data_IF_705969608391
#
_entry.id   IF_705969608391
#
_cell.length_a   1.000
_cell.length_b   1.000
_cell.length_c   1.000
_cell.angle_alpha   90.00
_cell.angle_beta   90.00
_cell.angle_gamma   90.00
#
_symmetry.space_group_name_H-M   'P 1'
#
loop_
_entity.id
_entity.type
_entity.pdbx_description
1 polymer ?
#
# COMPACT_ATOMS: atom_id res chain seq x y z
N UNK A 1 9.18 -39.19 -17.96
CA UNK A 1 10.35 -38.39 -17.31
C UNK A 1 9.51 -37.58 -16.34
N UNK A 2 9.12 -37.30 -14.92
CA UNK A 2 8.35 -36.52 -14.46
C UNK A 2 8.78 -35.16 -14.87
N UNK A 3 7.77 -33.98 -15.04
CA UNK A 3 8.43 -32.61 -15.12
C UNK A 3 8.64 -32.25 -13.86
N UNK A 4 9.82 -31.40 -13.84
CA UNK A 4 10.54 -31.37 -11.86
C UNK A 4 8.97 -30.17 -11.56
N UNK A 5 8.89 -30.85 -10.58
CA UNK A 5 7.96 -29.88 -9.84
C UNK A 5 8.49 -28.82 -9.63
N UNK A 6 8.33 -27.73 -10.47
CA UNK A 6 8.93 -25.91 -10.17
C UNK A 6 8.37 -25.92 -8.98
N UNK A 7 9.59 -25.69 -8.38
CA UNK A 7 9.51 -25.32 -6.79
C UNK A 7 8.66 -24.19 -5.92
N UNK A 8 7.65 -24.87 -5.85
CA UNK A 8 6.40 -23.99 -5.25
C UNK A 8 7.31 -22.45 -4.34
N UNK A 9 7.39 -21.09 -4.96
CA UNK A 9 7.54 -20.27 -4.28
C UNK A 9 6.46 -19.65 -3.77
N UNK A 10 6.82 -19.47 -1.80
CA UNK A 10 5.36 -18.48 -1.19
C UNK A 10 6.58 -17.85 -0.39
N UNK A 11 5.41 -17.00 0.04
CA UNK A 11 5.35 -16.13 1.22
C UNK A 11 4.01 -15.86 1.57
N UNK A 12 4.41 -15.15 2.91
CA UNK A 12 3.26 -15.17 4.14
C UNK A 12 3.50 -14.33 4.70
N UNK A 13 2.87 -13.01 5.01
CA UNK A 13 2.91 -12.01 5.40
C UNK A 13 1.51 -12.00 6.14
N UNK A 14 2.15 -12.33 7.73
CA UNK A 14 0.48 -12.12 8.70
C UNK A 14 0.87 -10.64 9.43
N UNK A 15 -0.09 -9.71 9.28
CA UNK A 15 0.44 -8.90 10.66
C UNK A 15 -1.29 -8.60 11.12
N UNK A 16 -0.90 -8.75 12.34
CA UNK A 16 -1.80 -8.05 13.83
C UNK A 16 -2.00 -6.93 13.67
N UNK A 17 -2.89 -6.12 13.60
CA UNK A 17 -2.36 -4.45 14.21
C UNK A 17 -4.06 -3.86 15.22
N UNK A 18 -3.44 -3.28 15.91
CA UNK A 18 -4.53 -2.75 16.68
C UNK A 18 -5.54 -1.94 16.24
N UNK A 19 -6.80 -1.57 16.17
CA UNK A 19 -6.99 -0.42 15.45
C UNK A 19 -6.85 0.91 15.58
N UNK A 20 -6.30 0.99 16.73
CA UNK A 20 -5.24 2.23 17.07
C UNK A 20 -4.33 2.80 16.70
N UNK A 21 -3.54 1.70 15.69
CA UNK A 21 -2.43 2.12 14.82
C UNK A 21 -2.73 2.21 13.61
N UNK A 22 -4.10 2.12 12.95
CA UNK A 22 -4.59 2.27 11.84
C UNK A 22 -5.69 3.72 11.42
N UNK A 23 -5.59 4.09 10.18
CA UNK A 23 -6.37 4.46 9.50
C UNK A 23 -7.07 4.46 8.36
N UNK A 24 -8.07 5.04 8.11
CA UNK A 24 -8.62 4.59 6.54
C UNK A 24 -9.43 5.94 6.18
N UNK A 25 -8.84 6.59 5.00
CA UNK A 25 -9.70 7.23 3.80
C UNK A 25 -10.53 6.46 2.87
N UNK A 26 -11.60 7.14 2.09
CA UNK A 26 -12.86 6.65 1.41
C UNK A 26 -13.11 8.16 0.30
N UNK A 27 -12.87 8.14 -0.73
CA UNK A 27 -13.21 9.56 -1.81
C UNK A 27 -15.19 9.14 -1.61
N UNK A 28 -15.74 7.50 -1.41
CA UNK A 28 -17.04 7.42 -1.51
C UNK A 28 -17.34 6.74 -0.37
N UNK A 29 -18.10 5.99 0.06
CA UNK A 29 -18.92 5.43 1.51
C UNK A 29 -18.93 4.32 0.90
N UNK A 30 -17.66 3.26 0.08
CA UNK A 30 -18.16 2.08 -0.40
C UNK A 30 -16.96 1.65 0.27
N UNK A 31 -16.94 0.36 1.23
CA UNK A 31 -15.74 0.28 1.94
C UNK A 31 -15.10 -0.89 1.28
N UNK A 32 -13.40 -0.81 1.62
CA UNK A 32 -12.89 -1.86 0.81
C UNK A 32 -11.75 -1.88 1.81
N UNK A 33 -10.56 -2.78 1.49
CA UNK A 33 -9.76 -3.17 2.51
C UNK A 33 -9.80 -3.80 4.03
N UNK A 34 -9.65 -3.28 5.00
CA UNK A 34 -10.45 -3.99 6.34
C UNK A 34 -11.39 -3.52 6.82
N UNK A 35 -11.95 -2.17 6.03
CA UNK A 35 -12.94 -1.46 6.54
C UNK A 35 -14.67 -2.57 6.02
N UNK A 36 -14.14 -3.62 5.36
CA UNK A 36 -15.32 -4.39 4.93
C UNK A 36 -15.83 -4.64 6.08
N UNK A 37 -15.07 -5.13 6.73
CA UNK A 37 -15.53 -6.10 8.29
C UNK A 37 -15.86 -4.64 9.34
N UNK A 38 -15.44 -3.62 9.45
CA UNK A 38 -16.22 -2.71 10.51
C UNK A 38 -17.62 -2.31 10.34
N UNK A 39 -18.25 -2.13 11.49
CA UNK A 39 -19.45 -1.64 11.71
C UNK A 39 -20.36 -0.74 10.75
N UNK A 40 -19.81 0.45 9.95
CA UNK A 40 -20.61 1.61 9.39
C UNK A 40 -19.27 2.31 8.92
N UNK A 41 -19.18 2.87 7.86
CA UNK A 41 -18.87 3.91 7.28
C UNK A 41 -18.81 5.45 8.16
N UNK A 42 -17.72 6.13 8.47
CA UNK A 42 -18.33 7.34 8.88
C UNK A 42 -18.52 8.53 7.77
N UNK A 43 -19.21 9.61 8.44
CA UNK A 43 -19.40 10.69 7.91
C UNK A 43 -18.45 11.41 7.44
N UNK A 44 -18.48 12.44 6.82
CA UNK A 44 -17.34 13.74 6.11
C UNK A 44 -16.62 13.24 7.09
N UNK A 45 -15.49 13.41 7.13
CA UNK A 45 -14.31 13.90 8.01
C UNK A 45 -13.76 15.80 7.58
N UNK A 46 -13.44 15.92 8.68
CA UNK A 46 -12.27 17.15 8.72
C UNK A 46 -10.98 16.73 8.95
N UNK A 47 -10.73 16.21 9.38
CA UNK A 47 -8.94 15.62 9.16
C UNK A 47 -8.61 15.18 7.88
N UNK A 48 -8.81 15.71 6.76
CA UNK A 48 -8.60 15.16 5.76
C UNK A 48 -7.99 16.85 4.56
N UNK A 49 -7.27 16.09 3.46
CA UNK A 49 -6.66 17.44 2.48
C UNK A 49 -5.46 18.66 3.05
N UNK A 50 -4.84 18.05 3.92
CA UNK A 50 -3.79 18.63 4.71
C UNK A 50 -2.62 17.77 4.68
N UNK A 51 -0.88 18.03 4.52
CA UNK A 51 -0.26 17.40 4.66
C UNK A 51 -0.01 17.08 6.57
N UNK A 52 0.08 15.61 6.77
CA UNK A 52 -0.05 15.06 8.30
C UNK A 52 -1.41 14.70 8.56
N UNK A 53 -2.41 14.66 7.65
CA UNK A 53 -3.83 14.17 8.01
C UNK A 53 -3.94 13.00 8.45
N UNK A 54 -3.17 11.95 7.59
CA UNK A 54 -2.81 10.71 7.49
C UNK A 54 -2.76 10.20 8.59
N UNK A 55 -1.89 10.78 9.48
CA UNK A 55 -1.20 10.76 10.76
C UNK A 55 -1.88 11.16 11.84
N UNK A 56 -2.71 12.31 11.98
CA UNK A 56 -3.96 12.96 12.57
C UNK A 56 -4.87 11.66 13.36
N UNK A 57 -5.41 10.93 11.44
CA UNK A 57 -6.18 9.75 11.77
C UNK A 57 -5.66 8.69 12.68
N UNK A 58 -4.73 8.87 13.04
CA UNK A 58 -4.48 7.26 13.61
C UNK A 58 -4.39 7.38 14.94
N UNK A 59 -4.96 7.08 15.60
CA UNK A 59 -5.64 6.99 17.19
C UNK A 59 -4.41 7.72 17.99
N UNK A 60 -3.14 6.41 17.83
CA UNK A 60 -1.81 6.20 18.75
C UNK A 60 -1.21 7.93 18.48
N UNK A 61 -1.48 8.60 17.34
CA UNK A 61 -0.11 10.06 16.98
C UNK A 61 -0.92 10.77 18.12
N UNK A 62 -1.72 10.51 18.77
CA UNK A 62 -2.13 11.58 19.63
C UNK A 62 -1.19 11.74 20.89
N UNK A 63 -0.85 10.85 21.57
CA UNK A 63 0.49 10.42 22.35
C UNK A 63 1.44 9.79 22.13
N UNK A 64 2.08 9.50 20.79
CA UNK A 64 3.22 9.25 20.36
C UNK A 64 3.68 9.78 18.92
N UNK A 65 4.61 9.88 18.59
CA UNK A 65 5.29 10.29 17.84
C UNK A 65 5.51 9.37 16.46
N UNK A 66 4.89 7.94 16.72
CA UNK A 66 5.46 6.90 15.53
C UNK A 66 7.18 6.72 15.37
N UNK A 67 7.56 7.27 16.05
CA UNK A 67 9.19 6.96 15.40
C UNK A 67 9.74 5.17 14.78
N UNK A 68 10.37 5.41 14.13
CA UNK A 68 10.93 3.91 13.91
C UNK A 68 11.74 3.60 14.53
N UNK A 69 12.36 2.35 15.46
CA UNK A 69 13.27 1.99 16.08
C UNK A 69 13.62 0.80 15.60
N UNK A 70 14.96 0.77 15.25
CA UNK A 70 15.69 -0.74 14.60
C UNK A 70 15.54 -0.96 12.85
N UNK A 71 16.23 -2.39 12.18
CA UNK A 71 15.80 -2.40 11.10
C UNK A 71 15.36 -4.30 10.96
N UNK A 72 14.81 -3.91 9.50
CA UNK A 72 14.54 -5.65 9.22
C UNK A 72 16.11 -6.82 9.55
N UNK A 73 15.75 -7.61 10.13
CA UNK A 73 16.99 -8.38 9.92
C UNK A 73 16.16 -9.88 9.90
N UNK A 74 17.49 -10.73 10.00
CA UNK A 74 16.80 -12.35 10.26
C UNK A 74 16.71 -12.59 11.01
N UNK A 75 15.48 -13.47 11.36
CA UNK A 75 15.57 -14.45 12.71
C UNK A 75 15.93 -15.14 13.07
N UNK A 76 16.35 -15.96 12.16
CA UNK A 76 17.82 -16.76 12.15
C UNK A 76 19.19 -16.01 11.99
N UNK A 77 20.18 -16.45 12.54
CA UNK A 77 21.63 -16.34 12.17
C UNK A 77 22.23 -16.57 10.71
N UNK A 78 21.47 -17.95 10.27
CA UNK A 78 22.24 -18.27 9.23
C UNK A 78 21.54 -17.67 7.86
N UNK A 79 22.86 -16.43 7.33
CA UNK A 79 22.60 -15.88 6.47
C UNK A 79 22.90 -16.75 5.18
N UNK A 80 22.43 -16.84 3.85
CA UNK A 80 22.93 -17.51 3.06
C UNK A 80 22.52 -16.35 1.87
N UNK A 81 23.70 -16.39 1.20
CA UNK A 81 23.54 -15.05 0.19
C UNK A 81 22.75 -15.45 -0.98
N UNK A 82 22.17 -16.35 -1.21
CA UNK A 82 20.95 -16.69 -2.11
C UNK A 82 20.06 -17.38 -0.92
N UNK A 83 18.68 -16.50 -0.86
CA UNK A 83 17.34 -17.01 -0.10
C UNK A 83 16.83 -17.94 -0.67
N UNK A 84 16.60 -18.38 -1.99
CA UNK A 84 16.29 -19.57 -2.83
C UNK A 84 16.23 -20.56 -2.11
N UNK A 85 15.35 -21.66 -2.38
CA UNK A 85 15.23 -23.14 -1.39
C UNK A 85 15.58 -23.47 -0.11
N UNK A 86 15.18 -22.21 0.96
CA UNK A 86 15.21 -21.90 2.65
C UNK A 86 14.13 -20.98 2.73
N UNK A 87 13.56 -21.64 4.21
CA UNK A 87 12.23 -21.04 4.68
C UNK A 87 12.87 -19.46 5.81
N UNK A 88 12.95 -18.47 5.32
CA UNK A 88 13.12 -17.04 6.03
C UNK A 88 12.27 -16.51 6.60
N UNK A 89 12.64 -16.53 7.87
CA UNK A 89 11.92 -15.25 8.25
C UNK A 89 12.72 -14.35 8.99
N UNK A 90 11.67 -13.10 8.93
CA UNK A 90 12.27 -11.58 9.13
C UNK A 90 11.61 -11.13 10.46
N UNK A 91 12.47 -10.88 11.06
CA UNK A 91 12.29 -9.72 12.43
C UNK A 91 12.46 -8.52 11.61
N UNK A 92 11.01 -7.55 11.63
CA UNK A 92 11.11 -6.08 11.42
C UNK A 92 11.20 -5.45 12.37
N UNK A 93 11.58 -4.05 12.36
CA UNK A 93 11.78 -2.56 13.19
C UNK A 93 10.15 -2.40 13.77
N UNK A 94 10.22 -1.82 14.82
CA UNK A 94 9.49 -0.69 15.13
C UNK A 94 8.70 0.05 14.42
N UNK A 95 7.27 0.52 14.50
CA UNK A 95 6.79 1.47 13.64
C UNK A 95 6.90 1.65 12.07
N UNK A 96 7.17 0.32 11.69
CA UNK A 96 7.17 0.03 10.20
C UNK A 96 5.21 0.21 9.64
N UNK A 97 6.14 1.57 8.86
CA UNK A 97 4.41 1.83 8.18
C UNK A 97 4.01 0.62 7.01
N UNK A 98 2.87 0.47 6.83
CA UNK A 98 1.84 -0.21 5.29
C UNK A 98 1.27 0.51 4.71
N UNK A 99 0.96 0.41 4.08
CA UNK A 99 -0.23 1.71 3.16
C UNK A 99 -0.58 0.16 1.94
N UNK A 100 -1.84 0.69 1.94
CA UNK A 100 -2.54 0.14 0.68
C UNK A 100 -3.42 0.80 0.12
N UNK A 101 -3.55 2.10 -0.95
CA UNK A 101 -3.85 2.48 -1.49
C UNK A 101 -4.57 1.51 -2.43
N UNK A 102 -6.10 2.02 -3.39
CA UNK A 102 -6.74 1.35 -4.26
C UNK A 102 -7.44 2.15 -4.98
N UNK A 103 -7.97 1.81 -6.40
CA UNK A 103 -8.67 2.67 -7.20
C UNK A 103 -9.51 1.38 -7.46
N UNK A 104 -10.95 1.87 -7.73
CA UNK A 104 -11.94 1.45 -8.15
C UNK A 104 -13.03 2.03 -8.90
N UNK A 105 -12.87 1.28 -9.99
CA UNK A 105 -13.83 1.48 -11.14
C UNK A 105 -14.72 0.90 -12.11
N UNK A 106 -15.29 -0.47 -11.06
CA UNK A 106 -16.11 -0.69 -11.28
C UNK A 106 -17.78 -0.40 -11.32
N UNK A 107 -18.12 0.46 -11.04
CA UNK A 107 -19.08 1.18 -11.05
C UNK A 107 -19.39 2.53 -11.55
N UNK A 108 -17.90 2.90 -12.13
CA UNK A 108 -18.12 4.18 -13.13
C UNK A 108 -18.29 4.19 -14.95
N UNK A 109 -18.93 4.80 -14.86
CA UNK A 109 -19.40 5.18 -16.22
C UNK A 109 -18.33 5.09 -17.35
N UNK A 110 -18.99 4.78 -18.67
CA UNK A 110 -17.53 4.36 -19.62
C UNK A 110 -17.16 5.72 -19.82
N UNK A 111 -17.58 7.18 -19.57
CA UNK A 111 -16.94 8.38 -19.73
C UNK A 111 -15.79 8.20 -18.76
N UNK A 112 -16.47 8.22 -17.13
CA UNK A 112 -15.30 8.14 -16.24
C UNK A 112 -14.04 7.27 -16.50
N UNK A 113 -14.88 5.84 -17.13
CA UNK A 113 -13.28 4.83 -16.99
C UNK A 113 -12.38 5.35 -18.16
N UNK A 114 -13.07 5.89 -19.30
CA UNK A 114 -12.10 6.03 -20.10
C UNK A 114 -11.01 7.47 -19.65
N UNK A 115 -11.63 8.59 -19.02
CA UNK A 115 -10.95 9.42 -18.12
C UNK A 115 -9.93 8.95 -17.13
N UNK A 116 -10.33 7.57 -16.40
CA UNK A 116 -9.35 7.30 -15.33
C UNK A 116 -8.24 6.67 -16.32
N UNK A 117 -8.44 6.18 -17.49
CA UNK A 117 -7.02 5.23 -18.05
C UNK A 117 -6.33 6.51 -18.95
N UNK A 118 -6.88 7.17 -19.32
CA UNK A 118 -6.33 8.44 -20.48
C UNK A 118 -5.32 9.29 -19.22
N UNK A 119 -6.20 9.91 -17.98
CA UNK A 119 -5.66 10.75 -17.21
C UNK A 119 -4.87 10.41 -16.22
N UNK A 120 -5.92 9.51 -15.15
CA UNK A 120 -5.24 9.36 -13.62
C UNK A 120 -4.21 8.14 -14.09
N UNK A 121 -4.76 6.90 -14.28
CA UNK A 121 -3.92 5.80 -14.82
C UNK A 121 -2.54 6.01 -14.76
N UNK A 122 -2.43 6.86 -16.29
CA UNK A 122 -0.82 6.85 -16.60
C UNK A 122 0.25 7.29 -15.66
N UNK A 123 -0.73 8.68 -14.69
CA UNK A 123 0.06 9.64 -14.18
C UNK A 123 0.35 8.47 -12.48
N UNK A 124 -0.42 7.36 -11.89
CA UNK A 124 -0.14 7.02 -10.89
C UNK A 124 0.73 5.95 -11.40
N UNK A 125 0.52 5.18 -12.90
CA UNK A 125 1.44 4.24 -13.31
C UNK A 125 3.13 4.73 -13.32
N UNK A 126 3.65 6.40 -13.52
CA UNK A 126 4.81 6.79 -13.63
C UNK A 126 5.09 7.13 -12.13
N UNK A 127 4.07 7.40 -11.45
CA UNK A 127 4.96 7.34 -9.71
C UNK A 127 5.22 5.98 -8.93
N UNK A 128 4.52 5.10 -9.68
CA UNK A 128 4.66 3.90 -9.21
C UNK A 128 6.48 3.37 -9.49
N UNK A 129 6.27 3.84 -10.75
CA UNK A 129 7.50 3.32 -11.39
C UNK A 129 8.68 3.97 -10.70
N UNK A 130 8.47 5.42 -10.20
CA UNK A 130 9.67 6.02 -9.35
C UNK A 130 9.79 5.21 -8.33
N UNK A 131 8.71 5.18 -7.97
CA UNK A 131 8.93 4.74 -6.37
C UNK A 131 10.45 3.35 -6.26
N UNK A 132 10.01 2.87 -7.84
CA UNK A 132 10.68 1.41 -8.25
C UNK A 132 12.33 1.54 -8.04
N UNK A 133 12.48 2.65 -9.22
CA UNK A 133 14.01 3.13 -9.21
C UNK A 133 14.59 4.09 -8.08
N UNK A 134 13.37 4.37 -7.07
CA UNK A 134 14.01 5.39 -6.45
C UNK A 134 14.11 4.44 -4.94
N UNK A 135 13.83 3.12 -4.72
CA UNK A 135 13.61 2.61 -3.69
C UNK A 135 14.56 2.48 -2.33
N UNK A 136 15.76 2.35 -2.49
CA UNK A 136 16.48 2.69 -1.99
C UNK A 136 16.94 3.88 -1.26
N UNK A 137 16.63 5.18 -1.68
CA UNK A 137 16.71 6.42 -1.12
C UNK A 137 15.25 6.63 -0.29
N UNK A 138 14.17 5.92 -0.95
CA UNK A 138 12.83 6.38 -0.71
C UNK A 138 12.61 6.09 1.19
N UNK A 139 12.97 5.15 1.36
CA UNK A 139 12.66 3.92 2.24
C UNK A 139 11.64 3.33 2.35
N UNK A 140 11.19 2.61 0.79
CA UNK A 140 9.99 2.00 0.82
C UNK A 140 10.90 0.47 0.46
N UNK A 141 10.61 -0.07 1.68
CA UNK A 141 11.57 -1.03 1.22
C UNK A 141 10.75 -2.30 0.11
N UNK A 142 9.37 -2.56 -0.03
CA UNK A 142 8.95 -2.89 -0.87
C UNK A 142 7.36 -2.07 -1.40
N UNK A 143 7.14 -2.45 -2.70
CA UNK A 143 5.88 -2.11 -3.45
C UNK A 143 5.11 -2.91 -4.89
N UNK A 144 4.32 -3.47 -4.30
CA UNK A 144 3.78 -4.12 -5.36
C UNK A 144 2.23 -3.35 -5.88
N UNK A 145 2.18 -2.94 -7.10
CA UNK A 145 1.25 -2.68 -7.50
C UNK A 145 0.91 -3.55 -8.47
N UNK A 146 -0.69 -3.69 -8.39
CA UNK A 146 -1.44 -5.07 -8.81
C UNK A 146 -2.93 -4.86 -9.31
N UNK A 147 -2.89 -5.03 -10.20
CA UNK A 147 -4.29 -5.62 -10.71
C UNK A 147 -5.23 -6.84 -9.98
N UNK A 148 -6.19 -6.60 -10.02
CA UNK A 148 -7.23 -7.61 -8.61
C UNK A 148 -8.09 -8.23 -10.29
N UNK A 149 -8.13 -9.63 -9.73
CA UNK A 149 -8.57 -10.78 -10.34
C UNK A 149 -9.74 -11.58 -9.54
N UNK A 150 -11.31 -11.45 -10.61
CA UNK A 150 -11.82 -12.51 -9.60
C UNK A 150 -11.37 -13.96 -9.48
N UNK A 151 -12.61 -14.88 -9.04
CA UNK A 151 -12.39 -15.76 -8.45
C UNK A 151 -12.13 -17.39 -9.96
N UNK A 152 -12.08 -16.66 -10.84
CA UNK A 152 -11.82 -17.43 -12.40
C UNK A 152 -11.16 -16.42 -13.24
N UNK A 153 -10.13 -15.81 -12.47
CA UNK A 153 -8.89 -14.95 -12.89
C UNK A 153 -9.17 -13.78 -13.92
N UNK A 154 -10.70 -13.44 -14.17
CA UNK A 154 -10.80 -12.29 -15.15
C UNK A 154 -10.47 -10.94 -14.05
N UNK A 155 -9.78 -10.21 -15.21
CA UNK A 155 -9.44 -8.97 -14.50
C UNK A 155 -10.48 -8.07 -14.12
N UNK A 156 -10.73 -7.36 -12.44
CA UNK A 156 -11.60 -7.10 -12.23
C UNK A 156 -11.35 -5.13 -12.23
N UNK A 157 -12.22 -4.53 -12.14
CA UNK A 157 -11.82 -2.79 -12.78
C UNK A 157 -11.71 -2.11 -10.87
N UNK A 158 -10.40 -2.81 -10.77
CA UNK A 158 -9.51 -2.36 -8.82
C UNK A 158 -8.11 -2.84 -9.16
N UNK A 159 -7.35 -1.58 -8.80
CA UNK A 159 -5.61 -2.22 -8.74
C UNK A 159 -5.70 -1.63 -7.35
N UNK A 160 -4.56 -2.30 -6.63
CA UNK A 160 -4.33 -1.95 -5.62
C UNK A 160 -2.52 -1.95 -4.96
N UNK A 161 -2.11 -1.00 -4.79
CA UNK A 161 -0.76 -0.94 -4.07
C UNK A 161 -0.92 -1.65 -2.74
N UNK A 162 0.37 -2.26 -2.63
CA UNK A 162 0.78 -2.35 -0.84
C UNK A 162 2.15 -2.14 -0.50
N UNK A 163 2.88 -1.11 0.14
CA UNK A 163 3.96 -0.68 0.27
C UNK A 163 4.33 -0.97 1.75
N UNK A 164 5.55 -1.37 1.79
CA UNK A 164 6.14 -1.19 3.03
C UNK A 164 6.95 -0.21 3.51
N UNK A 165 7.13 0.43 3.97
CA UNK A 165 7.65 1.99 4.48
C UNK A 165 8.71 1.80 6.00
N UNK A 166 10.13 1.99 5.88
CA UNK A 166 10.62 2.67 7.19
C UNK A 166 10.03 3.20 8.41
N UNK A 167 9.18 4.22 7.83
CA UNK A 167 8.21 4.54 8.75
C UNK A 167 7.38 5.51 8.44
N UNK A 168 6.23 5.91 9.07
CA UNK A 168 5.50 7.09 8.60
C UNK A 168 5.47 8.26 7.73
N UNK A 169 6.85 8.52 8.63
CA UNK A 169 7.36 10.04 7.93
C UNK A 169 8.29 9.30 6.72
N UNK A 170 8.29 8.64 6.44
CA UNK A 170 9.28 8.17 5.38
C UNK A 170 7.93 8.42 3.85
N UNK A 171 6.93 7.60 4.14
CA UNK A 171 5.74 7.77 3.33
C UNK A 171 5.13 9.56 3.24
N UNK A 172 5.18 9.80 4.23
CA UNK A 172 4.78 11.15 4.46
C UNK A 172 5.15 12.34 3.85
N UNK A 173 6.88 12.26 3.94
CA UNK A 173 7.89 12.89 3.08
C UNK A 173 7.83 12.78 1.37
N UNK A 174 7.30 11.18 1.19
CA UNK A 174 7.55 11.09 -0.13
C UNK A 174 5.62 11.63 -0.76
N UNK A 175 4.93 11.59 -0.15
CA UNK A 175 3.50 12.28 -0.42
C UNK A 175 4.33 13.46 -1.14
N UNK A 176 5.02 14.38 -0.34
CA UNK A 176 5.32 15.51 -0.61
C UNK A 176 5.92 15.91 -1.95
N UNK A 177 6.65 14.84 -2.56
CA UNK A 177 7.88 14.76 -3.52
C UNK A 177 6.72 15.53 -4.49
N UNK A 178 7.09 16.31 -6.01
CA UNK A 178 6.42 16.66 -6.68
C UNK A 178 5.47 15.23 -7.67
N UNK A 179 6.26 14.34 -7.80
CA UNK A 179 5.13 12.91 -8.49
C UNK A 179 4.03 12.64 -7.73
N UNK A 180 3.99 12.52 -6.37
CA UNK A 180 3.25 12.66 -5.59
C UNK A 180 2.04 13.67 -5.93
N UNK A 181 2.09 14.50 -5.82
CA UNK A 181 1.81 15.85 -6.01
C UNK A 181 0.74 15.86 -7.31
N UNK A 182 1.63 15.63 -8.33
CA UNK A 182 1.04 15.29 -9.89
C UNK A 182 -0.27 14.24 -9.48
N UNK A 183 0.21 13.43 -8.87
CA UNK A 183 -0.83 12.24 -8.92
C UNK A 183 -2.29 12.80 -8.17
N UNK A 184 -2.02 13.34 -7.04
CA UNK A 184 -3.12 13.96 -6.25
C UNK A 184 -3.77 15.06 -7.02
N UNK A 185 -3.11 15.93 -7.95
CA UNK A 185 -3.60 16.94 -8.46
C UNK A 185 -4.36 16.43 -9.74
N UNK A 186 -3.90 15.46 -9.87
CA UNK A 186 -5.08 14.50 -11.45
C UNK A 186 -6.24 14.17 -10.89
N UNK A 187 -6.24 13.42 -9.74
CA UNK A 187 -7.36 13.29 -9.06
C UNK A 187 -8.24 13.80 -8.75
N UNK A 188 -8.15 15.11 -7.93
CA UNK A 188 -8.71 16.36 -7.48
C UNK A 188 -9.57 16.70 -8.80
N UNK A 189 -8.70 17.10 -9.88
CA UNK A 189 -9.06 17.66 -10.72
C UNK A 189 -10.31 17.25 -11.83
N UNK A 190 -9.72 15.61 -11.96
CA UNK A 190 -10.80 14.92 -12.06
C UNK A 190 -12.32 14.94 -11.27
N UNK A 191 -12.28 14.81 -9.75
CA UNK A 191 -13.80 14.74 -9.16
C UNK A 191 -14.08 16.47 -9.46
N UNK A 192 -13.33 17.53 -9.47
CA UNK A 192 -13.91 18.77 -9.93
C UNK A 192 -14.60 19.12 -11.20
N UNK A 193 -13.92 18.48 -11.99
CA UNK A 193 -14.57 18.37 -13.37
C UNK A 193 -16.09 17.94 -13.62
N UNK A 194 -16.05 16.29 -12.70
CA UNK A 194 -16.94 15.33 -13.20
C UNK A 194 -18.46 16.51 -12.38
N UNK A 195 -18.07 17.25 -10.89
CA UNK A 195 -19.19 18.47 -10.50
C UNK A 195 -19.31 19.63 -11.60
N UNK A 196 -18.15 20.14 -11.99
CA UNK A 196 -18.57 20.99 -12.86
C UNK A 196 -19.46 20.63 -13.90
N UNK A 197 -19.46 19.31 -14.19
CA UNK A 197 -20.05 19.07 -15.80
C UNK A 197 -21.39 18.64 -15.08
N UNK A 198 -21.55 18.25 -14.13
CA UNK A 198 -23.17 17.44 -14.06
C UNK A 198 -22.94 16.01 -14.09
N UNK A 199 -21.75 15.69 -13.66
CA UNK A 199 -21.53 14.14 -13.59
C UNK A 199 -21.30 13.15 -12.64
N UNK A 200 -21.93 11.83 -12.21
CA UNK A 200 -21.57 11.57 -11.25
C UNK A 200 -20.29 10.84 -10.85
N UNK A 201 -19.54 11.19 -10.09
CA UNK A 201 -18.33 10.43 -10.16
C UNK A 201 -18.47 8.82 -9.04
N UNK A 202 -17.86 8.03 -9.46
CA UNK A 202 -17.93 6.55 -9.30
C UNK A 202 -16.85 6.09 -9.11
N UNK A 203 -16.02 6.57 -8.98
CA UNK A 203 -14.55 6.09 -8.85
C UNK A 203 -14.45 6.41 -7.50
N UNK A 204 -14.27 4.97 -6.98
CA UNK A 204 -13.54 4.70 -5.38
C UNK A 204 -12.09 5.24 -5.32
N UNK A 205 -11.63 6.06 -4.63
CA UNK A 205 -10.65 6.09 -4.38
C UNK A 205 -10.40 6.28 -2.81
N UNK A 206 -9.12 5.06 -2.35
CA UNK A 206 -9.13 5.16 -0.79
C UNK A 206 -7.83 4.51 -0.39
N UNK A 207 -7.43 5.07 0.78
CA UNK A 207 -6.57 4.05 1.23
C UNK A 207 -6.56 3.25 2.73
N UNK A 208 -5.93 2.77 3.20
CA UNK A 208 -5.54 2.12 4.39
C UNK A 208 -4.38 2.11 5.26
N UNK A 209 -3.91 2.92 6.08
CA UNK A 209 -2.47 2.94 6.27
C UNK A 209 -2.68 2.35 7.74
N UNK A 210 -1.40 1.34 8.28
CA UNK A 210 -0.68 0.80 9.42
C UNK A 210 0.63 1.04 9.57
N UNK A 211 0.70 1.53 11.13
CA UNK A 211 2.06 1.66 11.76
C UNK A 211 2.32 0.29 12.79
N UNK A 212 3.32 -0.68 12.41
CA UNK A 212 3.34 -1.74 13.21
C UNK A 212 4.12 -1.96 14.39
N UNK A 213 3.80 -2.49 15.36
CA UNK A 213 4.66 -2.83 16.22
C UNK A 213 5.35 -3.62 16.26
N UNK A 214 6.42 -3.97 16.52
CA UNK A 214 7.67 -5.11 16.26
C UNK A 214 7.25 -6.63 16.27
N UNK A 215 6.12 -6.90 17.79
CA UNK A 215 5.43 -8.27 18.24
C UNK A 215 4.69 -8.51 16.82
N UNK A 216 3.57 -7.76 16.24
CA UNK A 216 2.64 -8.20 15.88
C UNK A 216 2.69 -8.42 14.36
N UNK A 217 3.98 -8.92 13.95
CA UNK A 217 3.79 -9.57 12.68
C UNK A 217 4.84 -10.31 12.52
N UNK A 218 4.78 -11.11 11.22
CA UNK A 218 5.36 -12.73 10.68
C UNK A 218 5.55 -12.26 9.44
N UNK A 219 7.20 -12.41 8.65
CA UNK A 219 7.38 -12.07 7.21
C UNK A 219 7.92 -13.39 6.83
N UNK A 220 7.72 -14.55 6.58
CA UNK A 220 7.82 -15.45 6.44
C UNK A 220 7.85 -16.02 4.76
N UNK A 221 8.76 -16.20 4.13
CA UNK A 221 9.58 -16.78 2.80
C UNK A 221 10.06 -17.58 2.62
N UNK A 222 9.56 -18.54 1.63
CA UNK A 222 9.93 -20.03 1.16
C UNK A 222 10.27 -20.08 -0.02
N UNK A 223 11.40 -20.17 -0.22
CA UNK A 223 11.79 -20.37 -1.48
C UNK A 223 11.96 -19.24 -2.59
N UNK A 224 12.19 -17.83 -2.34
CA UNK A 224 11.98 -16.62 -2.85
C UNK A 224 12.82 -15.99 -3.16
N UNK A 225 13.16 -14.77 -3.89
CA UNK A 225 14.51 -14.34 -4.23
C UNK A 225 14.45 -13.37 -3.03
N UNK A 226 15.99 -12.80 -2.97
CA UNK A 226 16.22 -11.49 -1.96
C UNK A 226 15.47 -10.20 -1.95
N UNK A 227 14.89 -10.19 -2.99
CA UNK A 227 14.11 -8.44 -3.73
C UNK A 227 12.84 -8.85 -3.14
N UNK A 228 12.34 -10.23 -2.30
CA UNK A 228 10.82 -10.44 -2.27
C UNK A 228 10.02 -9.74 -0.79
N UNK A 229 9.57 -8.95 -1.14
CA UNK A 229 8.65 -8.19 0.09
C UNK A 229 9.78 -7.28 1.10
N UNK A 230 10.14 -7.62 2.11
CA UNK A 230 11.16 -6.92 2.98
C UNK A 230 12.26 -7.33 3.18
N UNK A 231 12.57 -8.76 2.25
CA UNK A 231 14.17 -9.21 2.33
C UNK A 231 14.70 -8.25 1.31
N UNK A 232 14.73 -7.61 0.34
CA UNK A 232 15.05 -6.49 -0.24
C UNK A 232 15.56 -5.22 0.69
N UNK A 233 15.10 -5.17 2.35
CA UNK A 233 15.83 -4.38 3.38
C UNK A 233 16.71 -5.18 4.40
N UNK A 234 17.15 -6.44 3.91
CA UNK A 234 18.35 -7.37 4.48
C UNK A 234 19.25 -8.03 3.60
N UNK A 235 18.54 -7.74 2.28
CA UNK A 235 19.64 -8.82 1.10
C UNK A 235 20.29 -7.02 0.18
N UNK A 236 20.03 -5.90 0.51
CA UNK A 236 20.37 -5.27 -0.57
C UNK A 236 22.20 -4.57 -0.10
#
# INVERSE_FOLDING_TARGET
MLQPIESRKQHCLQVGVPITDTETTFALPNPEGYSVIADSMSGEADTHEYCGSARDRIPRSQTETLEPDGWPSLKDEKFSSDPCGELISVESHENLCLIRPGQVWENSTPAEIKSYNTEIKPTLDSGMEELTKNSENSGCFSKRYMRIEDDDGNLIGKTWTISMWESLERLEKWSLTPKHKEIFGTQINHFNRMEREGEDANLNLWHEIMVLHKADRSFMYFNCHGKTGILSAVYS
#
